data_IF_143709535936
#
_entry.id   IF_143709535936
#
_cell.length_a   1.000
_cell.length_b   1.000
_cell.length_c   1.000
_cell.angle_alpha   90.00
_cell.angle_beta   90.00
_cell.angle_gamma   90.00
#
_symmetry.space_group_name_H-M   'P 1'
#
loop_
_entity.id
_entity.type
_entity.pdbx_description
1 polymer ?
#
# COMPACT_ATOMS: atom_id res chain seq x y z
N UNK A 1 9.97 17.42 -9.89
CA UNK A 1 9.02 16.89 -9.34
C UNK A 1 9.16 15.28 -9.50
N UNK A 2 9.68 15.02 -10.80
CA UNK A 2 10.39 13.55 -10.45
C UNK A 2 10.94 12.72 -9.73
N UNK A 3 12.41 13.77 -8.76
CA UNK A 3 12.86 12.59 -7.68
C UNK A 3 12.15 12.77 -6.47
N UNK A 4 11.01 13.66 -6.19
CA UNK A 4 10.31 13.48 -5.05
C UNK A 4 9.30 12.69 -5.11
N UNK A 5 8.78 12.22 -6.39
CA UNK A 5 7.74 10.86 -7.11
C UNK A 5 8.70 9.63 -6.73
N UNK A 6 9.71 9.86 -6.62
CA UNK A 6 10.93 8.88 -6.51
C UNK A 6 10.74 8.19 -5.16
N UNK A 7 10.81 9.15 -4.49
CA UNK A 7 11.44 9.21 -3.13
C UNK A 7 10.04 9.01 -2.19
N UNK A 8 8.91 9.29 -2.74
CA UNK A 8 7.63 8.68 -2.40
C UNK A 8 7.42 7.57 -2.36
N UNK A 9 7.19 7.31 -4.23
CA UNK A 9 7.37 5.95 -4.16
C UNK A 9 8.41 4.94 -3.62
N UNK A 10 9.80 4.84 -3.44
CA UNK A 10 10.24 4.10 -2.52
C UNK A 10 9.65 3.69 -1.01
N UNK A 11 9.72 5.32 -0.50
CA UNK A 11 8.81 5.01 0.91
C UNK A 11 7.31 4.29 0.72
N UNK A 12 6.79 4.21 0.05
CA UNK A 12 5.57 3.67 -0.09
C UNK A 12 5.72 2.14 -0.41
N UNK A 13 6.35 1.90 -1.27
CA UNK A 13 6.94 0.39 -1.60
C UNK A 13 7.22 -0.14 -0.33
N UNK A 14 8.21 0.59 0.31
CA UNK A 14 8.89 -0.04 1.38
C UNK A 14 7.64 -0.41 2.86
N UNK A 15 6.58 0.46 2.59
CA UNK A 15 5.71 0.04 3.74
C UNK A 15 4.36 -0.64 3.17
N UNK A 16 4.31 -1.09 1.73
CA UNK A 16 3.74 -2.15 1.17
C UNK A 16 4.37 -3.52 1.34
N UNK A 17 5.93 -3.40 0.83
CA UNK A 17 6.16 -4.59 1.09
C UNK A 17 6.01 -4.90 2.70
N UNK A 18 6.61 -4.02 3.72
CA UNK A 18 6.19 -4.66 4.99
C UNK A 18 5.05 -5.01 5.46
N UNK A 19 4.18 -4.90 4.43
CA UNK A 19 2.54 -4.85 4.72
C UNK A 19 2.54 -6.52 4.37
N UNK A 20 2.61 -6.54 3.29
CA UNK A 20 2.98 -8.28 2.45
C UNK A 20 3.84 -9.26 3.65
N UNK A 21 4.06 -8.76 5.06
CA UNK A 21 4.32 -10.01 5.89
C UNK A 21 2.98 -10.85 6.12
N UNK A 22 1.89 -9.78 5.95
CA UNK A 22 0.67 -10.62 5.78
C UNK A 22 0.03 -12.26 5.33
N UNK A 23 1.00 -12.18 4.47
CA UNK A 23 1.79 -13.69 3.23
C UNK A 23 1.94 -14.68 4.27
N UNK A 24 3.08 -14.52 5.25
CA UNK A 24 3.61 -14.99 5.63
C UNK A 24 3.56 -15.44 7.23
N UNK A 25 2.86 -14.52 7.99
CA UNK A 25 2.64 -14.22 9.22
C UNK A 25 1.25 -14.95 9.80
N UNK A 26 0.89 -16.43 10.08
CA UNK A 26 -0.27 -16.60 10.37
C UNK A 26 -1.24 -16.05 11.54
N UNK A 27 -2.13 -16.27 11.09
CA UNK A 27 -3.59 -15.33 12.07
C UNK A 27 -2.44 -15.56 13.85
N UNK A 28 -2.92 -16.71 14.05
CA UNK A 28 -2.18 -17.24 15.43
C UNK A 28 -0.97 -16.40 15.88
N UNK A 29 -0.01 -15.99 15.02
CA UNK A 29 1.41 -14.98 15.27
C UNK A 29 0.78 -13.58 15.73
N UNK A 30 -0.32 -13.51 14.60
CA UNK A 30 -0.65 -11.89 14.71
C UNK A 30 -1.90 -11.66 15.71
N UNK A 31 -2.20 -12.79 16.26
CA UNK A 31 -3.20 -12.49 17.88
C UNK A 31 -2.66 -12.36 18.76
N UNK A 32 -0.80 -12.97 18.50
CA UNK A 32 -0.18 -12.28 19.80
C UNK A 32 0.68 -11.19 19.68
N UNK A 33 0.28 -10.08 18.75
CA UNK A 33 0.78 -8.65 18.48
C UNK A 33 0.13 -7.70 19.15
N UNK A 34 -1.12 -8.19 19.81
CA UNK A 34 -1.29 -7.36 20.92
C UNK A 34 -2.91 -6.65 20.22
N UNK A 35 -3.73 -5.83 20.71
CA UNK A 35 -4.85 -5.21 20.74
C UNK A 35 -5.03 -4.64 19.35
N UNK A 36 -4.61 -4.12 18.53
CA UNK A 36 -3.86 -3.09 17.32
C UNK A 36 -4.11 -4.15 16.21
N UNK A 37 -4.25 -5.96 16.37
CA UNK A 37 -3.97 -7.01 15.73
C UNK A 37 -5.35 -7.82 15.51
N UNK A 38 -6.69 -6.86 16.67
CA UNK A 38 -7.79 -7.90 16.80
C UNK A 38 -8.21 -8.09 15.77
N UNK A 39 -8.18 -7.24 14.32
CA UNK A 39 -8.87 -7.05 12.93
C UNK A 39 -8.74 -7.89 11.96
N UNK A 40 -7.07 -8.49 12.17
CA UNK A 40 -6.92 -9.56 11.73
C UNK A 40 -7.84 -11.21 11.44
N UNK A 41 -8.61 -10.85 12.92
CA UNK A 41 -9.75 -12.39 13.52
C UNK A 41 -10.54 -11.98 12.34
N UNK A 42 -11.06 -10.75 12.27
CA UNK A 42 -11.93 -10.77 11.39
C UNK A 42 -12.20 -11.11 10.21
N UNK A 43 -10.80 -11.20 9.46
CA UNK A 43 -10.55 -11.69 7.70
C UNK A 43 -10.41 -13.34 7.64
N UNK A 44 -10.53 -13.84 6.58
CA UNK A 44 -10.61 -15.42 6.55
C UNK A 44 -8.70 -15.15 6.74
N UNK A 45 -8.20 -16.47 6.53
CA UNK A 45 -6.59 -16.26 6.21
C UNK A 45 -6.72 -16.29 4.42
N UNK A 46 -7.39 -16.55 3.57
CA UNK A 46 -7.48 -16.45 2.23
C UNK A 46 -7.86 -14.82 1.84
N UNK A 47 -8.47 -13.95 2.67
CA UNK A 47 -8.51 -12.57 2.67
C UNK A 47 -6.98 -12.01 2.82
N UNK A 48 -6.58 -12.16 3.91
CA UNK A 48 -5.27 -11.63 4.50
C UNK A 48 -4.20 -11.98 3.68
N UNK A 49 -4.24 -13.39 3.10
CA UNK A 49 -3.17 -13.81 2.11
C UNK A 49 -3.01 -13.12 0.78
N UNK A 50 -4.55 -12.55 0.07
CA UNK A 50 -4.96 -11.92 -1.04
C UNK A 50 -4.45 -10.18 -0.52
N UNK A 51 -4.76 -9.98 0.27
CA UNK A 51 -4.56 -8.52 0.97
C UNK A 51 -2.72 -8.28 0.99
N UNK A 52 -1.80 -9.23 1.68
CA UNK A 52 -0.18 -9.32 1.62
C UNK A 52 0.30 -9.56 0.25
N UNK A 53 -0.70 -10.15 -0.57
CA UNK A 53 -0.34 -10.61 -2.55
C UNK A 53 -0.51 -9.05 -2.99
N UNK A 54 -1.49 -8.36 -2.85
CA UNK A 54 -1.99 -6.90 -3.40
C UNK A 54 -0.50 -6.21 -2.80
N UNK A 55 -0.25 -5.77 -1.69
CA UNK A 55 0.44 -5.22 -0.88
C UNK A 55 1.87 -5.48 -1.91
N UNK A 56 2.46 -6.80 -1.97
CA UNK A 56 3.90 -7.19 -2.44
C UNK A 56 3.78 -6.95 -4.14
N UNK A 57 2.77 -6.76 -4.79
CA UNK A 57 2.65 -6.47 -6.08
C UNK A 57 2.52 -5.16 -6.06
N UNK A 58 1.99 -4.34 -5.15
CA UNK A 58 1.93 -3.49 -5.59
C UNK A 58 3.39 -2.33 -5.03
N UNK A 59 4.05 -3.15 -4.51
CA UNK A 59 5.56 -2.35 -3.90
C UNK A 59 6.30 -2.99 -5.15
N UNK A 60 5.99 -3.95 -5.72
CA UNK A 60 6.40 -4.29 -7.01
C UNK A 60 6.31 -3.26 -7.72
N UNK A 61 5.49 -3.34 -8.60
CA UNK A 61 4.50 -2.53 -9.19
C UNK A 61 4.85 -0.71 -9.48
N UNK A 62 5.66 -0.27 -7.84
CA UNK A 62 5.56 0.82 -7.82
C UNK A 62 7.07 1.41 -8.01
N UNK A 63 7.78 -0.03 -8.44
CA UNK A 63 9.98 0.73 -8.13
C UNK A 63 10.29 -0.24 -9.67
N UNK A 64 9.73 -1.51 -10.21
CA UNK A 64 9.96 -2.24 -10.91
C UNK A 64 9.88 -1.95 -12.32
N UNK A 65 9.03 -1.46 -12.82
CA UNK A 65 8.77 -1.16 -14.02
C UNK A 65 9.37 0.49 -14.07
N UNK A 66 9.62 1.47 -13.81
CA UNK A 66 10.41 2.72 -13.95
C UNK A 66 11.62 2.51 -13.53
N UNK A 67 12.34 1.18 -12.82
CA UNK A 67 13.76 0.78 -12.66
C UNK A 67 14.24 0.49 -13.50
N UNK A 68 13.38 -0.46 -14.23
CA UNK A 68 13.63 -1.29 -15.12
C UNK A 68 13.74 -0.64 -16.65
N UNK A 69 13.13 0.21 -16.56
CA UNK A 69 12.21 0.75 -18.10
C UNK A 69 11.37 0.12 -18.80
N UNK A 70 10.87 -1.25 -18.26
CA UNK A 70 10.12 -2.33 -18.56
C UNK A 70 8.28 -1.78 -18.30
N UNK A 71 7.58 -0.73 -19.22
CA UNK A 71 6.16 -0.74 -18.93
C UNK A 71 5.89 0.11 -18.02
N UNK A 72 7.13 1.46 -18.10
CA UNK A 72 6.75 2.54 -16.73
C UNK A 72 5.37 3.34 -16.23
N UNK A 73 4.38 2.91 -16.90
CA UNK A 73 2.77 2.95 -16.75
C UNK A 73 2.57 2.65 -15.67
N UNK A 74 2.73 1.13 -15.61
CA UNK A 74 2.24 0.06 -14.73
C UNK A 74 2.74 1.00 -13.20
N UNK A 75 3.58 2.25 -12.62
CA UNK A 75 3.23 2.32 -11.82
C UNK A 75 2.45 3.48 -11.15
N UNK A 76 2.21 4.63 -12.12
CA UNK A 76 0.85 5.32 -11.48
C UNK A 76 -0.47 4.17 -11.70
N UNK A 77 -0.76 2.97 -12.07
CA UNK A 77 -1.84 1.58 -11.95
C UNK A 77 -1.25 1.15 -10.62
N UNK A 78 0.01 0.64 -10.39
CA UNK A 78 0.13 0.29 -9.05
C UNK A 78 0.22 1.42 -7.70
N UNK A 79 0.38 2.58 -7.96
CA UNK A 79 0.04 3.78 -6.77
C UNK A 79 -1.64 3.88 -6.85
N UNK A 80 -2.75 3.71 -7.69
CA UNK A 80 -3.88 3.61 -7.93
C UNK A 80 -4.38 2.47 -7.21
N UNK A 81 -3.76 1.18 -6.93
CA UNK A 81 -4.17 0.14 -6.19
C UNK A 81 -4.21 0.36 -4.66
N UNK A 82 -2.45 0.99 -4.61
CA UNK A 82 -2.43 1.39 -2.84
C UNK A 82 -3.29 2.72 -2.93
N UNK A 83 -3.75 2.80 -3.54
CA UNK A 83 -5.09 4.10 -2.91
C UNK A 83 -6.33 3.54 -2.54
N UNK A 84 -6.68 2.51 -3.64
CA UNK A 84 -7.56 1.74 -2.89
C UNK A 84 -7.47 0.99 -1.57
N UNK A 85 -6.01 0.20 -1.11
CA UNK A 85 -5.92 -0.71 -0.09
C UNK A 85 -6.33 0.32 1.03
N UNK A 86 -5.66 1.29 0.89
CA UNK A 86 -5.83 2.59 1.86
C UNK A 86 -6.65 2.99 1.91
N UNK A 87 -7.67 3.26 1.38
CA UNK A 87 -8.68 3.31 1.14
C UNK A 87 -10.02 2.87 2.31
N UNK A 88 -9.51 1.46 2.09
CA UNK A 88 -10.32 0.44 2.62
C UNK A 88 -10.20 -0.02 4.05
N UNK A 89 -8.28 0.46 4.20
CA UNK A 89 -8.23 0.39 5.12
C UNK A 89 -8.89 1.90 6.25
N UNK A 90 -8.35 2.46 5.91
CA UNK A 90 -9.06 3.88 6.46
C UNK A 90 -10.60 3.51 6.70
N UNK A 91 -11.23 2.93 5.97
CA UNK A 91 -12.88 2.85 5.89
C UNK A 91 -13.40 1.87 7.18
N UNK A 92 -12.40 0.65 7.25
CA UNK A 92 -12.72 -0.29 8.24
C UNK A 92 -12.39 0.28 9.75
N UNK A 93 -11.07 1.14 9.92
CA UNK A 93 -10.53 1.43 11.40
C UNK A 93 -11.38 3.06 11.44
N UNK A 94 -12.21 3.37 11.05
CA UNK A 94 -12.99 4.44 11.01
C UNK A 94 -14.23 4.01 11.57
N UNK A 95 -14.78 2.82 10.98
CA UNK A 95 -15.76 2.03 11.35
C UNK A 95 -15.60 1.30 12.73
N UNK A 96 -14.31 0.90 13.23
CA UNK A 96 -14.07 0.34 14.27
C UNK A 96 -13.76 1.62 15.64
N UNK A 97 -13.66 3.17 15.22
CA UNK A 97 -13.78 4.46 16.25
C UNK A 97 -12.50 4.03 16.61
N UNK A 98 -11.38 3.15 15.80
CA UNK A 98 -10.10 3.62 16.32
C UNK A 98 -8.87 4.78 15.51
N UNK A 99 -9.46 6.08 15.96
CA UNK A 99 -9.52 7.05 15.28
C UNK A 99 -7.87 7.35 15.18
N UNK A 100 -7.01 6.63 16.24
CA UNK A 100 -5.05 7.22 16.12
C UNK A 100 -4.56 6.66 15.24
N UNK A 101 -5.19 5.33 15.10
CA UNK A 101 -4.37 4.35 14.23
C UNK A 101 -4.83 4.46 12.98
N UNK A 102 -5.52 5.84 12.30
CA UNK A 102 -5.78 5.16 11.43
C UNK A 102 -4.61 7.08 10.53
N UNK A 103 -4.10 7.69 11.29
CA UNK A 103 -3.24 8.40 10.67
C UNK A 103 -1.76 7.82 9.60
N UNK A 104 -1.45 7.07 10.00
CA UNK A 104 -0.51 6.33 9.09
C UNK A 104 -1.23 6.14 7.96
N UNK A 105 -2.33 5.23 7.87
CA UNK A 105 -2.60 5.07 6.82
C UNK A 105 -3.35 5.95 6.04
N UNK A 106 -3.66 7.72 6.47
CA UNK A 106 -4.40 8.41 5.78
C UNK A 106 -2.92 8.97 5.23
N UNK A 107 -1.80 9.14 5.98
CA UNK A 107 -0.54 9.44 5.06
C UNK A 107 -0.33 8.73 4.21
N UNK A 108 -0.20 7.46 4.14
CA UNK A 108 0.65 6.81 2.56
C UNK A 108 -1.45 6.62 1.48
N UNK A 109 -2.13 6.67 1.82
CA UNK A 109 -2.90 7.54 1.29
C UNK A 109 -2.74 8.39 0.17
N UNK A 110 -2.70 9.59 0.98
CA UNK A 110 -1.90 11.11 0.63
C UNK A 110 -0.88 10.94 -0.57
N UNK A 111 0.60 10.13 0.20
CA UNK A 111 1.47 9.67 -0.58
C UNK A 111 0.61 8.71 -2.14
N UNK A 112 0.28 7.91 -2.04
CA UNK A 112 0.02 7.58 -3.09
C UNK A 112 -0.72 7.70 -4.29
N UNK A 113 -2.04 8.81 -3.71
CA UNK A 113 -2.63 9.82 -4.30
C UNK A 113 -1.16 10.75 -5.21
N UNK A 114 -0.44 11.48 -4.01
CA UNK A 114 0.47 12.30 -4.94
C UNK A 114 1.37 11.52 -5.96
N UNK A 115 1.84 10.10 -5.55
CA UNK A 115 2.32 9.40 -6.99
C UNK A 115 1.19 9.30 -7.83
N UNK A 116 0.26 8.74 -7.68
CA UNK A 116 -0.72 8.24 -8.97
C UNK A 116 -0.61 9.76 -10.14
N UNK A 117 -0.90 10.87 -9.24
CA UNK A 117 -1.45 11.83 -9.95
C UNK A 117 -0.01 12.96 -10.44
N UNK A 118 0.74 12.42 -10.11
CA UNK A 118 2.04 12.84 -10.52
C UNK A 118 2.79 12.04 -11.61
N UNK A 119 2.08 10.51 -12.32
CA UNK A 119 2.98 9.68 -12.83
C UNK A 119 1.70 9.66 -13.82
N UNK A 120 0.93 9.92 -13.87
CA UNK A 120 -0.54 10.15 -14.73
C UNK A 120 -0.54 11.18 -15.70
N UNK A 121 -0.16 12.38 -14.51
CA UNK A 121 -0.01 13.65 -15.22
C UNK A 121 1.55 14.44 -15.51
N UNK A 122 1.74 15.35 -14.38
CA UNK A 122 2.95 15.90 -14.63
C UNK A 122 4.29 15.79 -15.01
N UNK A 123 4.44 14.60 -14.67
CA UNK A 123 5.53 13.84 -14.49
C UNK A 123 5.35 12.28 -15.23
N UNK A 124 4.68 12.06 -16.41
CA UNK A 124 4.63 10.88 -16.95
C UNK A 124 5.92 10.69 -17.27
N UNK A 125 6.59 9.00 -17.66
CA UNK A 125 7.70 8.34 -17.54
C UNK A 125 7.58 8.68 -19.28
N UNK A 126 6.67 9.19 -20.44
CA UNK A 126 6.78 9.01 -21.47
C UNK A 126 6.73 10.74 -21.92
N UNK A 127 7.19 11.45 -21.37
CA UNK A 127 7.01 12.78 -21.55
C UNK A 127 8.60 13.62 -21.39
#
# INVERSE_FOLDING_TARGET
MNVALWIVAGLLAVVLLAGSAKLIVSKEKAGMLGEHSRWVQDFSPAALKAIGALELAGAAGLILPAALDIAPFLVPVAASGAVLLFTGAVTMRLRRGERKTIVPDLIYLVMAVFVAWGRFGPESFNG
#
